data_IF_897820806516
#
_entry.id   IF_897820806516
#
_cell.length_a   1.000
_cell.length_b   1.000
_cell.length_c   1.000
_cell.angle_alpha   90.00
_cell.angle_beta   90.00
_cell.angle_gamma   90.00
#
_symmetry.space_group_name_H-M   'P 1'
#
loop_
_entity.id
_entity.type
_entity.pdbx_description
1 polymer ?
#
# COMPACT_ATOMS: atom_id res chain seq x y z
N UNK A 1 21.97 -5.56 4.42
CA UNK A 1 20.99 -5.00 3.61
C UNK A 1 20.47 -6.15 2.89
N UNK A 2 18.87 -6.94 2.65
CA UNK A 2 18.52 -7.33 2.00
C UNK A 2 18.24 -8.05 0.35
N UNK A 3 19.40 -7.20 -0.14
CA UNK A 3 19.73 -7.28 -1.56
C UNK A 3 18.60 -7.20 -2.54
N UNK A 4 17.27 -6.34 -1.97
CA UNK A 4 16.03 -5.98 -3.20
C UNK A 4 15.02 -7.22 -2.99
N UNK A 5 13.89 -6.97 -3.36
CA UNK A 5 12.75 -7.93 -3.63
C UNK A 5 13.08 -9.12 -4.02
N UNK A 6 13.91 -9.59 -3.41
CA UNK A 6 13.68 -11.51 -4.07
C UNK A 6 13.08 -11.91 -2.72
N UNK A 7 12.70 -13.62 -3.16
CA UNK A 7 11.92 -14.52 -2.67
C UNK A 7 13.16 -14.87 -1.09
N UNK A 8 12.78 -14.87 -0.34
CA UNK A 8 13.90 -15.71 0.61
C UNK A 8 13.50 -16.94 0.79
N UNK A 9 14.31 -17.45 1.68
CA UNK A 9 13.99 -18.94 2.56
C UNK A 9 13.85 -20.44 1.37
N UNK A 10 14.31 -20.12 0.06
CA UNK A 10 13.95 -21.05 -1.01
C UNK A 10 15.35 -22.11 -1.26
N UNK A 11 15.50 -22.66 0.00
CA UNK A 11 16.04 -23.56 0.58
C UNK A 11 15.94 -24.34 1.76
N UNK A 12 15.96 -26.00 2.09
CA UNK A 12 15.27 -25.82 3.34
C UNK A 12 16.57 -25.59 4.13
N UNK A 13 17.81 -25.14 4.32
CA UNK A 13 18.32 -24.64 5.63
C UNK A 13 18.16 -23.13 5.06
N UNK A 14 17.89 -22.47 4.59
CA UNK A 14 17.53 -20.80 4.42
C UNK A 14 15.64 -20.80 5.36
N UNK A 15 15.09 -22.01 4.81
CA UNK A 15 13.78 -21.93 5.52
C UNK A 15 13.59 -22.38 6.79
N UNK A 16 14.29 -23.20 7.40
CA UNK A 16 14.75 -23.53 8.87
C UNK A 16 15.21 -22.32 9.47
N UNK A 17 16.33 -21.59 9.06
CA UNK A 17 16.38 -20.21 9.49
C UNK A 17 15.39 -19.05 9.85
N UNK A 18 14.73 -19.01 8.79
CA UNK A 18 12.96 -18.21 8.48
C UNK A 18 12.02 -18.72 9.69
N UNK A 19 12.30 -19.73 9.80
CA UNK A 19 11.50 -20.70 11.02
C UNK A 19 11.94 -20.14 12.37
N UNK A 20 13.44 -20.77 12.46
CA UNK A 20 13.78 -20.00 13.77
C UNK A 20 13.75 -18.77 14.10
N UNK A 21 13.98 -18.27 13.42
CA UNK A 21 14.21 -16.73 13.26
C UNK A 21 12.37 -15.87 13.88
N UNK A 22 11.25 -16.75 12.86
CA UNK A 22 10.57 -16.66 13.45
C UNK A 22 9.78 -16.84 14.72
N UNK A 23 10.42 -18.00 15.22
CA UNK A 23 10.08 -18.15 17.16
C UNK A 23 10.58 -17.50 17.91
N UNK A 24 12.16 -17.02 17.30
CA UNK A 24 12.81 -16.01 18.27
C UNK A 24 12.04 -14.76 18.41
N UNK A 25 11.38 -14.44 17.67
CA UNK A 25 10.30 -13.09 17.71
C UNK A 25 9.18 -13.56 18.47
N UNK A 26 8.83 -14.08 18.47
CA UNK A 26 7.42 -14.84 19.56
C UNK A 26 7.83 -14.86 20.77
N UNK A 27 8.97 -15.93 20.97
CA UNK A 27 9.70 -15.97 22.28
C UNK A 27 10.46 -14.48 22.92
N UNK A 28 10.57 -13.77 21.68
CA UNK A 28 10.65 -12.59 22.71
C UNK A 28 9.45 -11.43 22.93
N UNK A 29 8.57 -11.74 22.84
CA UNK A 29 7.24 -11.33 23.24
C UNK A 29 6.37 -10.44 22.09
N UNK A 30 6.83 -10.37 20.59
CA UNK A 30 5.72 -10.11 19.74
C UNK A 30 4.52 -10.49 19.94
N UNK A 31 3.46 -10.12 19.43
CA UNK A 31 1.96 -10.54 19.25
C UNK A 31 1.80 -10.90 18.04
N UNK A 32 2.60 -10.45 17.28
CA UNK A 32 2.17 -11.05 15.64
C UNK A 32 3.45 -10.56 14.88
N UNK A 33 3.79 -11.63 13.49
CA UNK A 33 4.57 -11.49 12.99
C UNK A 33 4.31 -11.54 11.67
N UNK A 34 5.01 -10.42 10.60
CA UNK A 34 4.80 -10.25 9.09
C UNK A 34 5.20 -11.21 8.49
N UNK A 35 5.28 -12.14 7.75
CA UNK A 35 5.90 -13.08 6.46
C UNK A 35 6.10 -12.21 5.32
N UNK A 36 7.10 -11.89 4.54
CA UNK A 36 6.98 -10.93 3.65
C UNK A 36 7.67 -11.57 2.47
N UNK A 37 7.56 -11.77 1.40
CA UNK A 37 8.25 -12.32 0.03
C UNK A 37 8.75 -13.55 0.22
N UNK A 38 8.09 -14.94 0.51
CA UNK A 38 8.79 -15.96 0.57
C UNK A 38 7.66 -16.79 0.63
N UNK A 39 8.20 -18.28 -0.15
CA UNK A 39 7.68 -19.34 -0.51
C UNK A 39 5.70 -19.46 0.14
N UNK A 40 4.92 -19.65 -0.35
CA UNK A 40 3.41 -19.84 0.17
C UNK A 40 4.19 -21.19 1.08
N UNK A 41 4.49 -22.11 0.64
CA UNK A 41 4.29 -23.54 1.69
C UNK A 41 5.30 -23.50 2.96
N UNK A 42 6.06 -22.28 3.19
CA UNK A 42 7.03 -21.72 3.85
C UNK A 42 6.37 -21.24 4.76
N UNK A 43 5.15 -20.27 4.34
CA UNK A 43 4.64 -19.40 5.69
C UNK A 43 3.47 -20.19 6.23
N UNK A 44 2.75 -21.32 5.24
CA UNK A 44 2.27 -22.25 6.01
C UNK A 44 2.59 -23.07 6.98
N UNK A 45 3.72 -23.13 6.72
CA UNK A 45 4.36 -24.10 7.83
C UNK A 45 5.41 -23.13 9.17
N UNK A 46 5.89 -21.68 8.96
CA UNK A 46 5.80 -20.98 9.93
C UNK A 46 4.68 -20.93 10.76
N UNK A 47 3.77 -20.32 9.91
CA UNK A 47 1.90 -20.08 10.43
C UNK A 47 1.65 -21.31 12.00
N UNK A 48 1.91 -22.75 11.08
CA UNK A 48 1.53 -23.39 11.98
C UNK A 48 2.62 -24.33 12.78
N UNK A 49 3.40 -23.08 13.26
CA UNK A 49 4.61 -23.93 14.17
C UNK A 49 4.96 -22.79 15.18
N UNK A 50 4.48 -21.27 15.19
CA UNK A 50 4.83 -20.24 15.67
C UNK A 50 3.32 -20.33 16.62
N UNK A 51 3.15 -19.41 17.95
CA UNK A 51 2.20 -19.24 18.55
C UNK A 51 1.75 -18.23 19.08
N UNK A 52 2.42 -17.29 17.86
CA UNK A 52 1.68 -16.20 17.41
C UNK A 52 1.02 -16.03 15.99
N UNK A 53 0.21 -14.97 15.68
CA UNK A 53 -0.66 -14.77 14.61
C UNK A 53 0.39 -14.31 13.17
N UNK A 54 0.15 -14.90 12.38
CA UNK A 54 0.92 -14.09 11.06
C UNK A 54 0.50 -13.13 10.24
N UNK A 55 0.99 -12.64 9.78
CA UNK A 55 0.68 -11.30 8.47
C UNK A 55 0.91 -11.55 7.12
N UNK A 56 0.89 -12.32 6.43
CA UNK A 56 1.04 -12.38 4.64
C UNK A 56 1.12 -11.26 4.20
N UNK A 57 2.26 -11.25 3.28
CA UNK A 57 2.49 -9.98 2.49
C UNK A 57 3.22 -10.81 0.91
N UNK A 58 2.95 -11.36 -0.04
CA UNK A 58 3.91 -12.14 -0.80
C UNK A 58 4.31 -13.42 -0.66
N UNK A 59 3.49 -14.23 0.09
CA UNK A 59 3.63 -15.27 1.57
C UNK A 59 2.34 -16.39 1.29
N UNK A 60 1.63 -16.12 -0.03
CA UNK A 60 0.38 -16.94 -0.13
C UNK A 60 -0.74 -16.79 1.34
N UNK A 61 -1.86 -17.81 0.79
CA UNK A 61 -2.19 -17.47 1.64
C UNK A 61 -2.47 -18.54 3.26
N UNK A 62 -1.19 -19.00 3.41
CA UNK A 62 -1.16 -19.96 4.37
C UNK A 62 -1.43 -18.94 5.77
N UNK A 63 -1.25 -18.00 5.94
CA UNK A 63 -1.13 -17.05 7.02
C UNK A 63 -2.48 -16.78 7.43
N UNK A 64 -2.29 -16.03 8.78
CA UNK A 64 -3.49 -16.07 9.57
C UNK A 64 -4.47 -15.14 9.14
N UNK A 65 -4.14 -13.55 8.37
CA UNK A 65 -3.85 -12.45 7.98
C UNK A 65 -2.67 -12.34 6.90
N UNK A 66 -3.92 -11.00 6.04
CA UNK A 66 -2.87 -10.43 4.38
C UNK A 66 -2.97 -9.35 4.90
N UNK A 67 -1.82 -8.81 4.31
CA UNK A 67 -2.07 -7.13 4.39
C UNK A 67 -1.35 -6.94 2.74
N UNK A 68 -1.62 -5.38 2.02
CA UNK A 68 -1.28 -5.05 1.15
C UNK A 68 -1.17 -3.67 1.53
N UNK A 69 -0.02 -2.97 0.96
CA UNK A 69 0.59 -1.58 0.55
C UNK A 69 -1.25 -0.51 -0.12
N UNK A 70 -1.89 0.08 0.52
CA UNK A 70 -2.81 0.76 0.13
C UNK A 70 -2.71 1.54 -1.45
N UNK A 71 -1.35 1.96 -1.45
CA UNK A 71 -1.35 2.89 -2.37
C UNK A 71 -0.92 1.45 -3.70
N UNK A 72 -0.64 0.57 -3.81
CA UNK A 72 -0.15 -0.19 -4.66
C UNK A 72 -1.63 -0.98 -4.94
N UNK A 73 -2.28 -1.52 -3.66
CA UNK A 73 -3.49 -2.31 -3.94
C UNK A 73 -4.45 -1.31 -4.86
N UNK A 74 -4.43 0.18 -4.60
CA UNK A 74 -5.46 1.02 -4.92
C UNK A 74 -5.02 1.60 -6.66
N UNK A 75 -3.86 0.90 -6.58
CA UNK A 75 -3.18 1.17 -8.46
C UNK A 75 -2.38 2.97 -8.37
N UNK A 76 -1.99 3.25 -7.52
CA UNK A 76 -1.83 4.78 -7.45
C UNK A 76 -0.02 4.64 -7.64
N UNK A 77 0.66 3.71 -7.81
CA UNK A 77 1.97 3.31 -7.95
C UNK A 77 1.77 2.63 -9.73
N UNK A 78 3.11 2.87 -10.58
CA UNK A 78 3.04 2.76 -11.97
C UNK A 78 3.71 0.97 -11.78
N UNK A 79 4.56 0.68 -11.33
CA UNK A 79 4.92 -0.19 -10.55
C UNK A 79 4.80 -1.05 -9.53
N UNK A 80 4.26 -2.23 -9.14
CA UNK A 80 3.99 -3.02 -7.86
C UNK A 80 4.76 -4.45 -8.02
N UNK A 81 5.36 -5.01 -6.85
CA UNK A 81 5.54 -6.62 -7.00
C UNK A 81 4.81 -7.35 -7.54
N UNK A 82 5.04 -8.78 -7.98
CA UNK A 82 4.37 -9.75 -8.29
C UNK A 82 3.01 -10.08 -7.55
N UNK A 83 3.00 -10.07 -6.19
CA UNK A 83 2.13 -10.45 -5.85
C UNK A 83 1.18 -9.08 -5.17
N UNK A 84 0.86 -8.01 -5.77
CA UNK A 84 0.13 -7.55 -5.85
C UNK A 84 -1.03 -7.37 -6.62
N UNK A 85 -2.18 -7.69 -6.67
CA UNK A 85 -3.46 -7.42 -6.92
C UNK A 85 -3.70 -5.94 -7.36
N UNK A 86 -3.68 -5.18 -8.28
CA UNK A 86 -4.37 -3.79 -8.22
C UNK A 86 -6.04 -4.60 -8.28
N UNK A 87 -6.56 -3.32 -7.13
CA UNK A 87 -8.31 -3.73 -7.38
C UNK A 87 -8.83 -1.80 -7.67
N UNK A 88 -8.09 -1.06 -7.94
CA UNK A 88 -8.33 0.03 -8.69
C UNK A 88 -7.29 0.33 -9.40
N UNK A 89 -7.84 1.86 -10.40
CA UNK A 89 -6.84 2.43 -10.97
C UNK A 89 -6.76 3.66 -10.96
N UNK A 90 -6.58 4.23 -9.02
CA UNK A 90 -6.41 5.33 -8.81
C UNK A 90 -5.54 6.95 -9.30
N UNK A 91 -4.37 5.93 -9.72
CA UNK A 91 -3.28 6.99 -10.44
C UNK A 91 -3.86 7.25 -12.01
N UNK A 92 -4.65 6.95 -13.09
CA UNK A 92 -5.42 7.60 -13.96
C UNK A 92 -6.58 8.33 -13.53
N UNK A 93 -7.22 8.21 -12.62
CA UNK A 93 -8.26 8.82 -12.48
C UNK A 93 -7.71 10.71 -11.59
N UNK A 94 -6.69 10.01 -10.47
CA UNK A 94 -6.70 10.98 -10.27
C UNK A 94 -5.55 11.71 -11.17
N UNK A 95 -4.84 11.29 -12.06
CA UNK A 95 -4.30 12.35 -12.97
C UNK A 95 -4.90 12.97 -14.13
N UNK A 96 -6.20 12.23 -14.44
CA UNK A 96 -7.16 12.91 -15.09
C UNK A 96 -8.06 14.12 -14.39
N UNK A 97 -7.92 14.15 -13.23
CA UNK A 97 -8.88 14.81 -12.47
C UNK A 97 -7.92 16.21 -12.59
N UNK A 98 -6.58 16.07 -11.97
CA UNK A 98 -5.80 17.31 -11.84
C UNK A 98 -5.05 17.89 -13.33
N UNK A 99 -5.65 17.09 -14.41
CA UNK A 99 -5.36 17.54 -15.80
C UNK A 99 -7.05 18.44 -16.47
N UNK A 100 -8.01 17.94 -15.90
CA UNK A 100 -9.25 18.57 -16.14
C UNK A 100 -9.06 19.83 -15.49
N UNK A 101 -8.59 20.02 -13.81
CA UNK A 101 -8.68 21.22 -13.55
C UNK A 101 -7.43 22.41 -13.73
N UNK A 102 -6.64 21.69 -14.38
CA UNK A 102 -5.54 22.75 -14.89
C UNK A 102 -6.00 23.49 -15.71
N UNK A 103 -6.79 22.76 -17.33
CA UNK A 103 -7.40 22.59 -18.21
C UNK A 103 -8.63 23.71 -17.84
N UNK A 104 -9.34 24.05 -16.91
CA UNK A 104 -10.70 24.71 -16.66
C UNK A 104 -9.96 25.73 -15.59
N UNK A 105 -8.98 26.14 -15.03
CA UNK A 105 -8.29 27.54 -14.49
C UNK A 105 -7.60 27.86 -15.28
N UNK A 106 -6.82 27.27 -16.63
CA UNK A 106 -6.24 28.48 -17.37
C UNK A 106 -7.02 28.65 -18.50
N UNK A 107 -7.76 28.31 -18.71
CA UNK A 107 -9.20 28.60 -19.61
C UNK A 107 -10.01 29.55 -18.57
N UNK A 108 -10.06 29.96 -17.31
CA UNK A 108 -10.91 31.20 -16.54
C UNK A 108 -12.66 29.99 -16.44
N UNK A 109 -12.85 28.77 -16.88
CA UNK A 109 -14.27 28.22 -16.67
C UNK A 109 -14.36 27.82 -15.10
N UNK A 110 -13.24 27.18 -14.34
CA UNK A 110 -13.10 27.30 -12.81
C UNK A 110 -12.53 28.65 -12.14
N UNK A 111 -13.42 28.92 -11.26
CA UNK A 111 -14.26 28.58 -10.42
C UNK A 111 -15.73 29.07 -11.35
N UNK A 112 -16.83 28.09 -11.77
CA UNK A 112 -17.99 28.56 -12.24
C UNK A 112 -18.59 29.26 -10.81
N UNK A 113 -20.32 29.72 -11.02
CA UNK A 113 -20.64 30.69 -10.28
C UNK A 113 -20.77 29.77 -9.18
N UNK A 114 -21.48 28.41 -9.30
CA UNK A 114 -21.97 27.45 -7.81
C UNK A 114 -20.62 27.47 -7.29
N UNK A 115 -19.58 27.63 -7.85
CA UNK A 115 -18.32 27.60 -6.46
C UNK A 115 -17.37 28.83 -5.63
N UNK A 116 -18.19 29.81 -5.91
CA UNK A 116 -18.08 31.74 -5.34
C UNK A 116 -18.91 32.03 -4.53
N UNK A 117 -17.77 32.60 -3.78
CA UNK A 117 -18.83 33.56 -2.98
C UNK A 117 -19.59 34.80 -3.57
N UNK A 118 -20.50 35.33 -4.01
CA UNK A 118 -21.18 35.93 -4.22
C UNK A 118 -21.89 37.29 -3.08
N UNK A 119 -20.59 37.64 -2.32
CA UNK A 119 -20.92 39.19 -1.33
C UNK A 119 -20.83 40.08 -1.81
N UNK A 120 -21.86 41.12 -2.11
CA UNK A 120 -21.77 42.44 -2.27
C UNK A 120 -21.30 43.27 -0.85
N UNK A 121 -20.19 43.97 -1.47
CA UNK A 121 -19.11 44.53 -0.61
C UNK A 121 -19.28 46.08 -1.41
N UNK A 122 -20.33 46.67 -0.31
CA UNK A 122 -20.61 48.23 -0.44
C UNK A 122 -18.95 49.33 -0.33
N UNK A 123 -18.95 50.17 -1.63
CA UNK A 123 -17.54 50.83 -1.75
C UNK A 123 -16.32 50.22 -2.13
N UNK A 124 -16.57 48.91 -2.47
CA UNK A 124 -15.35 48.23 -2.97
C UNK A 124 -14.57 48.70 -4.52
N UNK A 125 -15.16 49.51 -5.13
CA UNK A 125 -14.90 50.12 -6.21
C UNK A 125 -13.94 51.50 -5.66
N UNK A 126 -13.76 52.29 -4.26
CA UNK A 126 -13.11 53.00 -3.28
C UNK A 126 -11.74 52.28 -2.79
N UNK A 127 -11.59 51.46 -2.70
CA UNK A 127 -9.78 50.45 -2.35
C UNK A 127 -9.01 51.20 -3.22
N UNK A 128 -7.70 51.97 -2.62
CA UNK A 128 -6.70 52.21 -2.55
C UNK A 128 -5.68 50.99 -2.72
#
# INVERSE_FOLDING_TARGET
MMGGFKVQGKSLEAAQELLDSARVVAEAGAFMVVLEGIPAMLADEITKRIPIPTMGIGAGAGCDMQVLVAQDMLGMNDWVPKFVKKYADLRTTIIDAYNTYCEESSARTFPAEAYQYNAKIEGIENLK
#
